data_IF_453092596734
#
_entry.id   IF_453092596734
#
_cell.length_a   1.000
_cell.length_b   1.000
_cell.length_c   1.000
_cell.angle_alpha   90.00
_cell.angle_beta   90.00
_cell.angle_gamma   90.00
#
_symmetry.space_group_name_H-M   'P 1'
#
loop_
_entity.id
_entity.type
_entity.pdbx_description
1 polymer ?
#
# COMPACT_ATOMS: atom_id res chain seq x y z
N UNK A 1 -3.17 32.36 40.93
CA UNK A 1 -1.16 32.64 41.55
C UNK A 1 -0.79 34.00 40.52
N UNK A 2 -0.85 35.23 41.52
CA UNK A 2 -0.28 36.09 39.92
C UNK A 2 0.63 35.57 38.80
N UNK A 3 0.32 35.93 37.37
CA UNK A 3 0.84 35.43 36.35
C UNK A 3 1.87 36.32 35.83
N UNK A 4 2.98 36.00 35.55
CA UNK A 4 3.70 36.99 34.66
C UNK A 4 4.57 36.59 33.00
N UNK A 5 4.40 37.90 32.16
CA UNK A 5 4.08 37.71 31.11
C UNK A 5 5.83 36.97 30.36
N UNK A 6 6.14 36.03 29.51
CA UNK A 6 7.18 35.42 29.12
C UNK A 6 7.62 36.28 28.33
N UNK A 7 7.09 37.71 27.65
CA UNK A 7 7.24 38.09 26.50
C UNK A 7 8.45 39.29 27.24
N UNK A 8 7.14 39.83 28.12
CA UNK A 8 7.66 41.40 28.77
C UNK A 8 7.93 41.60 30.24
N UNK A 9 7.77 40.38 31.03
CA UNK A 9 8.35 40.43 32.23
C UNK A 9 6.96 41.09 33.25
N UNK A 10 6.17 41.56 32.75
CA UNK A 10 4.78 41.91 33.51
C UNK A 10 4.24 41.71 34.32
N UNK A 11 3.79 41.53 35.31
CA UNK A 11 3.13 40.95 36.57
C UNK A 11 1.80 41.43 35.79
N UNK A 12 0.82 40.51 35.82
CA UNK A 12 0.15 40.37 35.49
C UNK A 12 -1.57 39.58 36.59
N UNK A 13 -2.49 40.08 36.56
CA UNK A 13 -3.94 39.81 38.03
C UNK A 13 -4.09 38.53 37.28
N UNK A 14 -5.01 37.38 38.29
CA UNK A 14 -5.19 36.20 37.74
C UNK A 14 -6.82 36.51 37.17
N UNK A 15 -6.62 35.57 36.15
CA UNK A 15 -8.57 35.83 35.32
C UNK A 15 -7.89 36.74 34.19
N UNK A 16 -7.04 37.30 33.91
CA UNK A 16 -5.98 38.13 32.27
C UNK A 16 -5.75 37.01 30.94
N UNK A 17 -6.90 37.13 30.09
CA UNK A 17 -6.29 36.18 28.97
C UNK A 17 -5.36 36.48 28.09
N UNK A 18 -4.83 37.83 28.22
CA UNK A 18 -3.74 38.92 27.33
C UNK A 18 -3.40 39.92 28.71
N UNK A 19 -1.68 39.77 27.97
CA UNK A 19 -0.37 41.00 28.90
C UNK A 19 -1.46 42.34 28.85
N UNK A 20 -1.22 42.96 30.02
CA UNK A 20 -1.67 44.41 29.94
C UNK A 20 -0.71 45.13 29.10
N UNK A 21 1.06 44.48 29.24
CA UNK A 21 1.76 45.68 28.93
C UNK A 21 2.13 45.54 27.42
N UNK A 22 1.93 44.10 27.10
CA UNK A 22 2.45 44.07 25.32
C UNK A 22 1.14 43.05 24.58
N UNK A 23 0.08 42.68 25.23
CA UNK A 23 -1.29 42.38 24.40
C UNK A 23 -0.81 40.73 24.29
N UNK A 24 0.59 40.30 24.69
CA UNK A 24 0.08 38.82 24.24
C UNK A 24 -0.71 38.04 24.96
N UNK A 25 -0.91 36.90 24.67
CA UNK A 25 -1.84 36.04 25.47
C UNK A 25 -0.88 35.18 26.45
N UNK A 26 -1.78 35.02 27.84
CA UNK A 26 -1.28 34.82 29.37
C UNK A 26 -1.56 33.45 29.38
N UNK A 27 -2.16 32.66 28.66
CA UNK A 27 -2.35 30.82 28.25
C UNK A 27 -1.91 30.77 27.25
N UNK A 28 -0.99 29.43 27.54
CA UNK A 28 -0.61 28.72 26.19
C UNK A 28 -2.10 28.54 25.74
N UNK A 29 -2.63 29.33 24.56
CA UNK A 29 -4.00 28.55 23.34
C UNK A 29 -2.69 27.18 23.38
N UNK A 30 -3.52 25.99 23.21
CA UNK A 30 -2.85 24.87 22.87
C UNK A 30 -3.26 25.05 21.34
N UNK A 31 -2.30 25.79 20.60
CA UNK A 31 -2.26 25.46 18.57
C UNK A 31 -0.77 25.15 18.92
N UNK A 32 -1.40 23.60 18.59
CA UNK A 32 -1.12 22.84 17.66
C UNK A 32 -2.13 21.57 17.69
N UNK A 33 -2.59 21.51 16.19
CA UNK A 33 -3.28 20.36 15.86
C UNK A 33 -1.97 19.83 15.75
N UNK A 34 -1.53 18.82 16.54
CA UNK A 34 -1.14 17.16 16.58
C UNK A 34 -1.76 16.95 15.58
N UNK A 35 -2.05 16.54 14.58
CA UNK A 35 -2.25 15.90 13.44
C UNK A 35 -1.27 14.57 13.91
N UNK A 36 -2.45 13.88 15.22
CA UNK A 36 -2.51 12.19 15.75
C UNK A 36 -2.18 11.51 14.39
N UNK A 37 -0.58 10.96 14.04
CA UNK A 37 -0.74 10.24 12.80
C UNK A 37 -1.44 8.93 13.29
N UNK A 38 -2.48 8.79 12.60
CA UNK A 38 -3.37 7.40 12.50
C UNK A 38 -2.29 6.49 11.53
N UNK A 39 -2.15 5.40 12.41
CA UNK A 39 -1.17 4.71 12.04
C UNK A 39 -2.46 3.18 10.96
N UNK A 40 -1.56 2.59 10.35
CA UNK A 40 -2.80 1.77 9.70
C UNK A 40 -2.69 0.35 10.53
N UNK A 41 -3.71 0.12 10.84
CA UNK A 41 -4.12 -1.46 10.95
C UNK A 41 -4.02 -2.49 10.30
N UNK A 42 -2.52 -3.21 10.52
CA UNK A 42 -2.29 -3.66 9.17
C UNK A 42 -3.20 -5.58 9.34
N UNK A 43 -3.33 -5.60 10.95
CA UNK A 43 -3.92 -6.78 11.44
C UNK A 43 -5.17 -6.91 10.76
N UNK A 44 -6.10 -6.13 9.76
CA UNK A 44 -7.52 -5.73 9.62
C UNK A 44 -7.17 -6.25 7.60
N UNK A 45 -5.78 -6.15 7.54
CA UNK A 45 -6.16 -6.20 6.10
C UNK A 45 -6.16 -7.99 5.75
N UNK A 46 -6.21 -8.04 4.50
CA UNK A 46 -6.59 -9.59 3.96
C UNK A 46 -4.64 -10.23 4.15
N UNK A 47 -5.23 -11.39 5.23
CA UNK A 47 -3.86 -12.65 5.06
C UNK A 47 -3.65 -13.93 4.49
N UNK A 48 -4.90 -13.50 3.27
CA UNK A 48 -5.07 -14.44 2.71
C UNK A 48 -4.34 -15.17 1.53
N UNK A 49 -3.55 -16.11 1.76
CA UNK A 49 -2.35 -16.66 0.69
C UNK A 49 -2.55 -18.32 0.87
N UNK A 50 -3.54 -18.60 -0.13
CA UNK A 50 -4.21 -19.73 0.33
C UNK A 50 -2.33 -21.02 0.08
N UNK A 51 -1.23 -21.12 -0.53
CA UNK A 51 0.03 -21.85 0.20
C UNK A 51 0.65 -21.68 1.23
N UNK A 52 0.13 -20.09 2.08
CA UNK A 52 0.51 -20.04 3.15
C UNK A 52 -0.33 -21.22 4.20
N UNK A 53 -1.59 -21.06 3.65
CA UNK A 53 -2.21 -21.66 4.59
C UNK A 53 -1.98 -23.13 4.85
N UNK A 54 -1.99 -23.70 3.33
CA UNK A 54 -1.61 -25.39 3.09
C UNK A 54 -0.18 -25.43 3.46
N UNK A 55 0.99 -24.84 4.01
CA UNK A 55 1.74 -25.22 3.84
C UNK A 55 2.61 -25.65 2.49
N UNK A 56 2.16 -25.74 1.62
CA UNK A 56 2.77 -25.36 0.20
C UNK A 56 4.10 -24.61 -0.03
N UNK A 57 3.88 -23.52 1.14
CA UNK A 57 5.18 -22.67 0.92
C UNK A 57 5.18 -21.86 2.46
N UNK A 58 6.77 -21.55 3.05
CA UNK A 58 6.81 -21.04 4.00
C UNK A 58 7.48 -19.64 3.81
N UNK A 59 7.01 -18.61 4.53
CA UNK A 59 7.40 -17.54 4.52
C UNK A 59 8.24 -16.81 5.69
N UNK A 60 9.76 -16.83 5.05
CA UNK A 60 11.02 -15.85 5.64
C UNK A 60 10.81 -14.87 5.11
N UNK A 61 11.25 -13.55 6.31
CA UNK A 61 12.19 -12.66 6.28
C UNK A 61 13.74 -12.77 5.96
N UNK A 62 14.29 -11.73 5.28
CA UNK A 62 15.89 -12.07 4.97
C UNK A 62 15.98 -10.22 4.57
N UNK A 63 16.24 -9.46 6.20
CA UNK A 63 16.81 -8.21 6.76
C UNK A 63 15.41 -7.51 6.54
N UNK A 64 15.44 -7.05 4.61
CA UNK A 64 14.83 -6.08 3.64
C UNK A 64 14.38 -7.21 3.14
N UNK A 65 14.42 -7.60 2.27
CA UNK A 65 14.04 -8.54 1.57
C UNK A 65 13.44 -9.92 2.06
N UNK A 66 12.82 -10.92 1.41
CA UNK A 66 11.88 -12.21 1.74
C UNK A 66 11.96 -13.37 0.90
N UNK A 67 11.45 -14.44 1.44
CA UNK A 67 11.63 -15.16 0.22
C UNK A 67 10.38 -16.38 0.46
N UNK A 68 10.19 -17.70 -0.07
CA UNK A 68 9.01 -18.49 0.13
C UNK A 68 10.29 -19.78 0.17
N UNK A 69 10.14 -20.15 1.09
CA UNK A 69 10.81 -21.99 0.96
C UNK A 69 9.54 -23.28 0.59
N UNK A 70 10.09 -23.93 -0.86
CA UNK A 70 8.97 -25.08 -1.15
C UNK A 70 8.69 -26.03 -0.40
N UNK A 71 7.64 -26.67 0.45
CA UNK A 71 7.62 -27.73 0.78
C UNK A 71 8.05 -29.26 0.08
N UNK A 72 7.37 -28.96 -1.40
CA UNK A 72 7.81 -29.70 -2.41
C UNK A 72 8.11 -29.19 -4.17
N UNK A 73 9.96 -29.58 -4.26
CA UNK A 73 10.64 -28.89 -5.57
C UNK A 73 9.46 -28.86 -6.77
N UNK A 74 8.57 -30.37 -6.96
CA UNK A 74 8.16 -30.48 -7.68
C UNK A 74 6.42 -29.82 -8.17
N UNK A 75 6.56 -28.33 -7.76
CA UNK A 75 5.57 -27.62 -7.49
C UNK A 75 6.18 -26.36 -8.04
N UNK A 76 7.60 -26.53 -8.43
CA UNK A 76 8.04 -24.99 -8.92
C UNK A 76 7.73 -25.28 -10.54
N UNK A 77 7.31 -23.83 -10.85
CA UNK A 77 7.15 -23.87 -12.46
C UNK A 77 8.67 -23.12 -13.10
N UNK A 78 9.04 -23.66 -13.94
CA UNK A 78 10.43 -23.44 -14.26
C UNK A 78 10.01 -22.58 -15.80
N UNK A 79 8.53 -22.92 -16.14
CA UNK A 79 8.07 -21.64 -17.29
C UNK A 79 7.71 -20.59 -16.83
N UNK A 80 6.94 -20.02 -15.98
CA UNK A 80 6.46 -19.39 -15.26
C UNK A 80 7.64 -18.65 -14.53
N UNK A 81 8.77 -19.22 -14.07
CA UNK A 81 9.81 -18.49 -13.55
C UNK A 81 10.63 -18.06 -14.40
N UNK A 82 10.96 -18.53 -15.64
CA UNK A 82 11.50 -17.74 -16.93
C UNK A 82 10.56 -16.77 -17.09
N UNK A 83 9.36 -16.75 -17.56
CA UNK A 83 8.53 -15.97 -18.23
C UNK A 83 8.79 -14.41 -16.71
N UNK A 84 8.22 -14.49 -15.84
CA UNK A 84 8.41 -13.73 -14.36
C UNK A 84 9.64 -12.77 -14.51
N UNK A 85 10.82 -13.09 -14.91
CA UNK A 85 11.88 -12.75 -14.53
C UNK A 85 12.37 -12.36 -16.56
N UNK A 86 12.00 -12.47 -17.15
CA UNK A 86 11.97 -11.81 -18.36
C UNK A 86 12.10 -10.12 -18.41
N UNK A 87 12.79 -9.51 -19.58
CA UNK A 87 12.55 -8.09 -19.61
C UNK A 87 11.15 -7.28 -19.94
N UNK A 88 10.70 -8.38 -20.66
CA UNK A 88 9.19 -7.38 -20.44
C UNK A 88 8.25 -7.40 -18.71
N UNK A 89 8.87 -7.97 -18.18
CA UNK A 89 7.62 -8.14 -16.92
C UNK A 89 8.48 -7.09 -15.83
N UNK A 90 8.35 -5.98 -16.10
CA UNK A 90 8.94 -4.66 -15.48
C UNK A 90 8.55 -3.96 -14.27
N UNK A 91 7.06 -4.72 -13.57
CA UNK A 91 6.59 -4.74 -12.33
C UNK A 91 6.21 -5.61 -11.60
N UNK A 92 7.15 -6.21 -12.23
CA UNK A 92 7.31 -7.74 -10.84
C UNK A 92 8.16 -7.50 -10.11
N UNK A 93 8.40 -7.93 -8.96
CA UNK A 93 9.56 -8.24 -8.44
C UNK A 93 10.43 -9.52 -8.80
N UNK A 94 11.68 -8.60 -8.94
CA UNK A 94 12.86 -9.80 -9.51
C UNK A 94 12.47 -10.99 -8.13
N UNK A 95 12.33 -12.26 -8.85
CA UNK A 95 12.91 -13.53 -8.14
C UNK A 95 13.79 -14.40 -8.57
N UNK A 96 14.80 -14.40 -7.70
CA UNK A 96 15.56 -15.79 -7.50
C UNK A 96 15.48 -17.32 -7.39
N UNK A 97 15.54 -18.18 -7.71
CA UNK A 97 15.76 -19.48 -7.26
C UNK A 97 16.93 -19.84 -6.81
N UNK A 98 17.19 -20.15 -5.61
CA UNK A 98 18.24 -20.51 -4.67
C UNK A 98 17.81 -21.72 -3.89
N UNK A 99 19.01 -22.28 -3.20
CA UNK A 99 18.84 -23.42 -1.90
C UNK A 99 19.03 -22.68 -1.03
N UNK A 100 17.89 -22.67 0.34
CA UNK A 100 18.32 -22.70 1.52
C UNK A 100 17.97 -23.64 2.30
N UNK A 101 18.43 -24.12 2.76
CA UNK A 101 18.22 -25.21 4.24
C UNK A 101 17.85 -26.43 3.66
N UNK A 102 18.64 -26.85 2.64
CA UNK A 102 17.86 -27.96 1.50
C UNK A 102 16.95 -27.93 0.50
N UNK A 103 16.32 -26.56 1.04
CA UNK A 103 15.16 -26.47 0.38
C UNK A 103 15.05 -25.15 -0.99
N UNK A 104 14.59 -25.95 -2.44
CA UNK A 104 14.16 -25.21 -3.08
C UNK A 104 13.43 -24.10 -2.74
N UNK A 105 13.90 -22.20 -2.83
CA UNK A 105 13.39 -21.31 -2.30
C UNK A 105 13.37 -19.99 -3.50
N UNK A 106 11.96 -19.66 -3.33
CA UNK A 106 12.13 -18.52 -4.45
C UNK A 106 12.44 -17.07 -3.52
N UNK A 107 13.22 -16.74 -3.76
CA UNK A 107 14.17 -15.41 -3.03
C UNK A 107 13.23 -13.88 -3.69
N UNK A 108 13.12 -13.06 -2.96
CA UNK A 108 13.01 -11.62 -3.91
C UNK A 108 13.53 -10.85 -3.48
N UNK A 109 14.21 -9.66 -4.11
CA UNK A 109 14.88 -8.62 -4.18
C UNK A 109 14.09 -7.39 -3.89
N UNK A 110 14.01 -6.52 -3.14
CA UNK A 110 13.20 -5.64 -2.83
C UNK A 110 13.55 -4.37 -3.50
N UNK A 111 15.11 -4.40 -3.82
CA UNK A 111 16.13 -2.68 -4.09
C UNK A 111 15.83 -1.66 -3.32
N UNK A 112 15.11 -1.40 -2.52
CA UNK A 112 14.66 -0.26 -1.70
C UNK A 112 13.39 0.51 -2.10
N UNK A 113 13.11 -0.92 -2.64
CA UNK A 113 11.17 -0.63 -2.44
C UNK A 113 10.64 -0.94 -1.40
N UNK A 114 9.21 0.11 -0.94
CA UNK A 114 8.99 -0.03 0.08
C UNK A 114 7.89 -0.70 0.08
N UNK A 115 7.17 -1.52 0.96
CA UNK A 115 5.53 -2.75 1.04
C UNK A 115 4.48 -1.24 1.04
N UNK A 116 3.28 -1.90 0.22
CA UNK A 116 2.61 -0.74 0.36
C UNK A 116 1.65 -0.62 1.38
N UNK A 117 1.67 -1.35 2.57
CA UNK A 117 0.95 -1.05 3.85
C UNK A 117 1.96 -0.18 4.91
N UNK A 118 3.26 -0.31 4.34
CA UNK A 118 4.31 0.91 4.97
C UNK A 118 4.09 2.49 4.46
N UNK A 119 4.08 2.38 2.97
CA UNK A 119 4.49 3.51 2.34
C UNK A 119 2.69 4.79 2.78
N UNK A 120 1.58 3.98 2.98
CA UNK A 120 0.52 4.25 2.99
C UNK A 120 0.04 5.53 4.08
N UNK A 121 0.83 5.55 4.90
CA UNK A 121 0.82 6.42 5.90
C UNK A 121 1.55 7.77 5.76
N UNK A 122 2.45 8.05 4.85
CA UNK A 122 3.12 9.34 4.08
C UNK A 122 2.25 9.45 2.36
N UNK A 123 1.38 9.08 1.86
CA UNK A 123 0.93 9.94 0.70
C UNK A 123 -0.16 10.09 0.78
N UNK A 124 0.10 11.31 -0.11
CA UNK A 124 -1.34 12.23 -0.40
C UNK A 124 -2.10 11.13 -1.38
N UNK A 125 -3.49 11.96 -1.06
CA UNK A 125 -4.55 11.21 -2.00
C UNK A 125 -4.49 11.12 -3.38
N UNK A 126 -3.49 12.04 -3.95
CA UNK A 126 -2.96 12.06 -5.65
C UNK A 126 -2.37 11.30 -5.90
N UNK A 127 -1.42 10.79 -4.32
CA UNK A 127 0.19 9.75 -4.87
C UNK A 127 -0.67 8.20 -4.75
N UNK A 128 -1.72 8.14 -3.77
CA UNK A 128 -2.56 6.96 -3.77
C UNK A 128 -3.08 6.22 -4.70
N UNK A 129 -3.74 7.42 -5.30
CA UNK A 129 -4.83 6.85 -6.58
C UNK A 129 -3.96 6.55 -7.54
N UNK A 130 -2.41 7.60 -7.66
CA UNK A 130 -1.89 6.80 -8.80
C UNK A 130 -1.22 5.00 -8.43
N UNK A 131 -0.79 4.93 -7.38
CA UNK A 131 -0.37 3.76 -6.98
C UNK A 131 -1.62 2.23 -7.19
N UNK A 132 -2.81 3.11 -6.88
CA UNK A 132 -4.15 2.10 -7.40
C UNK A 132 -4.19 1.89 -8.64
N UNK A 133 -3.87 3.04 -9.59
CA UNK A 133 -4.05 2.92 -10.78
C UNK A 133 -3.08 1.94 -10.83
N UNK A 134 -2.12 1.99 -10.41
CA UNK A 134 -0.86 0.83 -11.10
C UNK A 134 -0.81 -0.04 -10.89
N UNK A 135 -0.85 -0.48 -9.56
CA UNK A 135 -1.56 -1.82 -9.11
C UNK A 135 -2.80 -2.41 -10.14
N UNK A 136 -3.57 -1.81 -10.49
CA UNK A 136 -4.96 -2.22 -11.19
C UNK A 136 -3.93 -2.65 -13.02
N UNK A 137 -3.20 -1.91 -13.27
CA UNK A 137 -2.36 -1.54 -14.52
C UNK A 137 -1.71 -3.12 -14.19
N UNK A 138 -0.44 -3.35 -13.57
CA UNK A 138 0.10 -4.59 -13.54
C UNK A 138 -0.34 -5.77 -13.58
N UNK A 139 -1.69 -6.05 -13.00
CA UNK A 139 -2.76 -7.01 -12.57
C UNK A 139 -3.27 -7.21 -14.01
N UNK A 140 -3.57 -6.15 -14.74
CA UNK A 140 -3.74 -6.91 -15.88
C UNK A 140 -2.81 -7.29 -16.63
N UNK A 141 -1.62 -6.24 -16.53
CA UNK A 141 -0.48 -6.61 -17.62
C UNK A 141 -0.21 -8.44 -17.39
N UNK A 142 -0.33 -8.97 -16.11
CA UNK A 142 -0.41 -10.36 -15.88
C UNK A 142 -1.44 -11.30 -16.50
N UNK A 143 -2.64 -10.69 -16.59
CA UNK A 143 -3.76 -11.19 -17.14
C UNK A 143 -3.90 -11.31 -18.37
N UNK A 144 -3.09 -10.64 -19.34
CA UNK A 144 -2.96 -10.33 -20.70
C UNK A 144 -1.49 -10.85 -21.36
N UNK A 145 -0.54 -11.03 -20.12
CA UNK A 145 0.44 -11.48 -20.88
C UNK A 145 0.33 -12.83 -21.85
N UNK A 146 -0.68 -13.77 -21.49
CA UNK A 146 -0.83 -15.10 -21.78
C UNK A 146 0.32 -16.22 -21.46
N UNK A 147 1.17 -15.94 -20.15
CA UNK A 147 1.92 -16.97 -19.77
C UNK A 147 1.51 -17.37 -18.27
N UNK A 148 1.27 -16.06 -17.57
CA UNK A 148 0.96 -15.72 -16.12
C UNK A 148 -0.38 -15.84 -15.80
N UNK A 149 -0.93 -16.42 -14.36
CA UNK A 149 -2.16 -16.55 -13.94
C UNK A 149 -2.12 -15.48 -12.87
N UNK A 150 -3.18 -14.00 -13.01
CA UNK A 150 -2.90 -13.68 -11.69
C UNK A 150 -3.04 -13.93 -10.26
N UNK A 151 -3.98 -15.04 -10.65
CA UNK A 151 -4.21 -15.87 -9.15
C UNK A 151 -3.08 -16.51 -8.68
N UNK A 152 -1.80 -16.13 -8.88
CA UNK A 152 -0.42 -16.48 -8.82
C UNK A 152 0.18 -15.51 -7.96
N UNK A 153 -0.38 -14.01 -7.82
CA UNK A 153 0.11 -13.23 -7.46
C UNK A 153 0.27 -13.03 -5.98
N UNK A 154 0.50 -12.70 -4.79
CA UNK A 154 0.35 -12.78 -3.64
C UNK A 154 0.14 -10.80 -3.68
N UNK A 155 -1.18 -11.01 -3.10
CA UNK A 155 -1.94 -9.25 -3.38
C UNK A 155 -1.87 -8.80 -1.48
N UNK A 156 -1.39 -9.46 -0.90
CA UNK A 156 -0.74 -9.12 0.47
C UNK A 156 -0.47 -7.63 0.35
N UNK A 157 -1.09 -6.82 1.61
CA UNK A 157 -0.60 -5.39 1.25
C UNK A 157 1.21 -5.22 1.30
N UNK A 158 1.53 -6.27 2.70
CA UNK A 158 2.94 -6.20 2.33
C UNK A 158 4.20 -7.11 1.70
N UNK A 159 3.32 -7.29 0.77
CA UNK A 159 3.73 -7.77 -0.51
C UNK A 159 3.77 -7.38 -2.19
N UNK A 160 2.88 -5.90 -1.52
CA UNK A 160 2.97 -5.44 -2.87
C UNK A 160 4.29 -4.05 -2.71
N UNK A 161 5.04 -3.81 -3.67
CA UNK A 161 5.57 -3.04 -3.31
C UNK A 161 5.72 -1.64 -4.26
N UNK A 162 6.30 -0.64 -3.75
CA UNK A 162 6.03 0.81 -4.53
C UNK A 162 7.41 1.73 -4.27
N UNK A 163 8.03 2.09 -5.28
CA UNK A 163 9.20 3.00 -5.71
C UNK A 163 8.38 4.47 -5.04
N UNK A 164 9.11 4.72 -4.25
CA UNK A 164 8.88 6.28 -3.88
C UNK A 164 9.19 7.13 -4.41
N UNK A 165 10.15 7.30 -5.30
CA UNK A 165 10.67 8.57 -6.01
C UNK A 165 9.68 8.38 -7.42
N UNK A 166 9.00 7.27 -8.18
CA UNK A 166 8.02 7.77 -8.77
C UNK A 166 6.49 6.98 -9.12
N UNK A 167 6.18 6.47 -7.70
CA UNK A 167 5.11 5.59 -7.43
C UNK A 167 5.23 4.61 -8.50
N UNK A 168 5.74 3.93 -8.97
CA UNK A 168 5.69 2.58 -9.91
C UNK A 168 5.70 1.31 -8.94
N UNK A 169 4.49 0.76 -9.07
CA UNK A 169 4.15 -0.69 -8.27
C UNK A 169 4.88 -1.78 -8.69
N UNK A 170 5.48 -2.72 -8.32
CA UNK A 170 6.03 -4.20 -8.48
C UNK A 170 5.01 -5.19 -7.36
N UNK A 171 4.53 -6.22 -8.05
CA UNK A 171 3.52 -7.66 -7.79
C UNK A 171 4.95 -8.84 -7.56
N UNK A 172 4.55 -8.93 -6.36
CA UNK A 172 4.85 -10.58 -5.61
C UNK A 172 4.18 -11.15 -6.10
N UNK A 173 5.18 -12.36 -6.97
CA UNK A 173 4.37 -13.74 -8.09
C UNK A 173 5.25 -14.68 -7.76
N UNK A 174 4.37 -15.72 -7.41
CA UNK A 174 5.10 -17.04 -7.11
C UNK A 174 5.09 -18.19 -8.50
N UNK A 175 6.29 -18.39 -8.77
CA UNK A 175 5.98 -19.26 -10.00
C UNK A 175 6.17 -20.84 -9.82
N UNK A 176 4.68 -21.35 -9.04
CA UNK A 176 4.62 -22.52 -8.59
C UNK A 176 3.39 -23.43 -9.63
N UNK A 177 3.46 -24.39 -9.43
CA UNK A 177 2.04 -24.78 -10.54
C UNK A 177 1.05 -24.93 -9.28
N UNK A 178 0.71 -24.07 -8.34
CA UNK A 178 -0.55 -24.04 -7.12
C UNK A 178 -0.73 -22.29 -7.35
N UNK A 179 -1.94 -21.90 -6.97
CA UNK A 179 -2.05 -20.73 -6.85
C UNK A 179 -2.26 -20.18 -5.37
N UNK A 180 -1.57 -18.77 -5.09
CA UNK A 180 -2.19 -18.18 -4.31
C UNK A 180 -3.71 -18.20 -3.92
N UNK A 181 -4.61 -17.91 -4.84
CA UNK A 181 -5.92 -17.80 -5.02
C UNK A 181 -6.78 -18.91 -5.98
N UNK A 182 -7.64 -19.72 -5.21
CA UNK A 182 -8.40 -20.43 -6.04
C UNK A 182 -9.30 -19.93 -7.27
N UNK A 183 -9.16 -19.15 -6.76
CA UNK A 183 -10.43 -18.47 -8.29
C UNK A 183 -10.28 -16.91 -8.50
N UNK A 184 -9.47 -16.00 -9.41
CA UNK A 184 -9.70 -14.67 -9.23
C UNK A 184 -10.54 -14.10 -8.60
N UNK A 185 -11.55 -14.48 -8.58
CA UNK A 185 -13.17 -13.75 -7.71
C UNK A 185 -12.75 -13.29 -6.24
N UNK A 186 -11.65 -14.29 -5.59
CA UNK A 186 -11.66 -14.42 -4.37
C UNK A 186 -9.64 -13.00 -4.41
N UNK A 187 -8.95 -13.00 -5.17
CA UNK A 187 -8.12 -11.93 -5.28
C UNK A 187 -9.02 -10.79 -5.55
N UNK A 188 -9.62 -10.56 -6.15
CA UNK A 188 -10.57 -8.91 -6.35
C UNK A 188 -10.85 -8.87 -5.25
N UNK A 189 -11.98 -9.40 -4.57
CA UNK A 189 -12.36 -9.52 -3.50
C UNK A 189 -11.35 -8.87 -2.21
N UNK A 190 -10.69 -9.52 -1.53
CA UNK A 190 -9.37 -9.31 -0.57
C UNK A 190 -8.90 -7.99 -0.74
N UNK A 191 -8.38 -7.73 -2.54
CA UNK A 191 -7.74 -6.51 -2.78
C UNK A 191 -8.98 -5.79 -3.03
N UNK A 192 -9.96 -5.65 -3.11
CA UNK A 192 -11.04 -4.30 -2.81
C UNK A 192 -11.10 -4.31 -1.53
N UNK A 193 -11.42 -4.94 -0.32
CA UNK A 193 -11.54 -4.97 0.98
C UNK A 193 -10.60 -4.22 1.82
N UNK A 194 -9.21 -4.40 1.43
CA UNK A 194 -7.96 -3.86 1.82
C UNK A 194 -7.96 -2.28 1.31
N UNK A 195 -8.27 -2.16 0.02
CA UNK A 195 -7.98 -0.93 -0.36
C UNK A 195 -9.35 0.04 -0.08
N UNK A 196 -10.16 -0.36 0.40
CA UNK A 196 -11.57 0.29 0.79
C UNK A 196 -10.84 0.46 2.23
N UNK A 197 -10.84 -0.77 3.17
CA UNK A 197 -10.36 -0.10 4.41
C UNK A 197 -9.13 0.54 4.63
N UNK A 198 -8.12 0.86 3.94
CA UNK A 198 -7.19 1.85 3.93
C UNK A 198 -8.16 3.08 3.39
N UNK A 199 -8.98 3.53 2.43
CA UNK A 199 -8.95 4.46 2.01
C UNK A 199 -9.78 5.29 3.35
N UNK A 200 -10.89 4.26 4.24
CA UNK A 200 -11.99 4.51 5.10
C UNK A 200 -10.97 5.26 6.60
N UNK A 201 -9.81 4.31 6.58
CA UNK A 201 -8.95 4.29 7.92
C UNK A 201 -7.65 5.68 7.57
N UNK A 202 -7.40 5.87 6.54
CA UNK A 202 -6.79 6.93 6.61
C UNK A 202 -7.20 8.86 6.04
N UNK A 203 -7.13 9.09 6.87
CA UNK A 203 -7.24 10.62 7.07
C UNK A 203 -6.81 11.29 6.00
N UNK A 204 -5.28 10.90 5.25
CA UNK A 204 -4.67 11.96 4.44
C UNK A 204 -5.28 10.89 2.63
N UNK A 205 -5.93 10.27 2.91
CA UNK A 205 -6.37 9.81 1.61
C UNK A 205 -8.06 10.39 1.26
N UNK A 206 -8.52 10.65 2.38
CA UNK A 206 -10.16 11.16 2.25
C UNK A 206 -10.59 12.21 1.99
N UNK A 207 -10.09 12.31 0.40
CA UNK A 207 -10.46 13.27 -0.85
C UNK A 207 -11.67 13.12 -1.43
N UNK A 208 -12.25 13.79 -2.22
CA UNK A 208 -13.15 13.68 -3.28
C UNK A 208 -13.25 12.15 -4.26
N UNK A 209 -12.02 12.26 -4.81
CA UNK A 209 -11.76 11.21 -5.67
C UNK A 209 -11.39 9.51 -5.53
N UNK A 210 -11.10 9.61 -3.49
CA UNK A 210 -10.95 8.28 -3.06
C UNK A 210 -12.08 7.96 -2.55
N UNK A 211 -12.98 9.21 -1.86
CA UNK A 211 -14.16 8.48 -1.92
C UNK A 211 -15.25 8.02 -3.18
N UNK A 212 -15.04 8.70 -4.30
CA UNK A 212 -15.49 8.27 -5.27
C UNK A 212 -15.19 6.40 -5.68
N UNK A 213 -13.83 6.79 -5.70
CA UNK A 213 -13.18 5.66 -5.94
C UNK A 213 -13.60 3.90 -4.80
N UNK A 214 -13.69 4.66 -3.41
CA UNK A 214 -14.24 3.29 -2.73
C UNK A 214 -15.47 3.02 -2.66
N UNK A 215 -16.65 3.94 -3.03
CA UNK A 215 -17.60 3.25 -3.62
C UNK A 215 -17.39 2.45 -4.96
N UNK A 216 -16.60 2.34 -5.93
CA UNK A 216 -16.57 1.62 -6.41
C UNK A 216 -15.81 0.73 -6.14
N UNK A 217 -14.87 0.55 -5.22
CA UNK A 217 -14.74 -0.84 -4.57
C UNK A 217 -15.49 -1.69 -4.12
N UNK A 218 -16.35 -1.20 -3.27
CA UNK A 218 -17.61 -1.89 -2.48
C UNK A 218 -18.45 -2.35 -3.36
N UNK A 219 -18.61 -1.95 -4.80
CA UNK A 219 -19.95 -2.53 -6.37
C UNK A 219 -19.02 -3.41 -6.80
N UNK A 220 -19.44 -4.80 -6.33
CA UNK A 220 -19.04 -5.76 -7.57
C UNK A 220 -18.83 -6.07 -8.90
N UNK A 221 -19.65 -4.98 -9.38
CA UNK A 221 -20.13 -4.75 -10.27
C UNK A 221 -19.02 -4.00 -11.43
N UNK A 222 -18.43 -3.39 -10.42
CA UNK A 222 -17.56 -2.67 -10.79
C UNK A 222 -15.89 -3.00 -11.43
N UNK A 223 -15.55 -3.22 -12.62
CA UNK A 223 -14.37 -3.72 -13.01
C UNK A 223 -13.22 -2.76 -12.80
N UNK A 224 -11.75 -3.88 -12.31
CA UNK A 224 -10.81 -2.65 -12.39
C UNK A 224 -10.83 -1.63 -13.57
N UNK A 225 -11.00 -1.74 -14.38
CA UNK A 225 -11.13 -1.05 -15.66
C UNK A 225 -11.93 0.28 -15.66
N UNK A 226 -12.85 0.00 -15.04
CA UNK A 226 -13.62 0.98 -14.77
C UNK A 226 -13.16 1.47 -13.66
N UNK A 227 -12.45 1.37 -12.79
CA UNK A 227 -12.01 2.04 -11.08
C UNK A 227 -10.63 2.68 -11.95
N UNK A 228 -9.88 2.44 -12.93
CA UNK A 228 -8.96 3.15 -13.01
C UNK A 228 -9.52 4.11 -13.96
N UNK A 229 -10.19 4.13 -14.91
CA UNK A 229 -10.63 4.98 -15.67
C UNK A 229 -10.94 6.43 -14.76
N UNK A 230 -12.07 6.12 -13.65
CA UNK A 230 -12.38 7.07 -12.71
C UNK A 230 -11.25 7.70 -11.95
N UNK A 231 -9.75 6.78 -11.99
CA UNK A 231 -9.19 7.44 -10.96
C UNK A 231 -8.54 8.47 -11.80
N UNK A 232 -8.39 8.16 -13.30
CA UNK A 232 -7.42 9.34 -14.35
C UNK A 232 -8.40 10.44 -14.43
N UNK A 233 -9.68 10.22 -14.45
CA UNK A 233 -10.43 11.74 -14.36
C UNK A 233 -10.36 12.09 -13.29
N UNK A 234 -10.50 11.78 -11.69
CA UNK A 234 -9.97 12.57 -10.84
C UNK A 234 -8.47 13.40 -10.79
N UNK A 235 -7.54 12.45 -11.41
CA UNK A 235 -6.49 13.14 -11.12
C UNK A 235 -6.30 14.01 -12.19
N UNK A 236 -7.32 13.95 -13.11
CA UNK A 236 -6.92 15.09 -14.60
C UNK A 236 -7.87 16.66 -13.93
N UNK A 237 -9.02 16.27 -13.47
CA UNK A 237 -10.05 17.55 -12.48
C UNK A 237 -9.02 18.24 -11.46
N UNK A 238 -7.86 17.88 -10.71
CA UNK A 238 -6.78 18.46 -9.91
C UNK A 238 -5.84 19.04 -10.63
N UNK A 239 -5.69 18.93 -11.89
CA UNK A 239 -4.72 19.90 -12.55
C UNK A 239 -5.43 20.67 -13.48
N UNK A 240 -6.51 21.14 -13.17
CA UNK A 240 -7.70 22.13 -13.37
C UNK A 240 -7.36 23.75 -12.76
N UNK A 241 -6.97 23.33 -11.35
CA UNK A 241 -7.18 25.01 -10.43
C UNK A 241 -5.76 25.45 -10.40
N UNK A 242 -4.92 25.73 -11.42
CA UNK A 242 -4.14 26.93 -11.85
C UNK A 242 -4.41 27.90 -12.20
N UNK A 243 -4.54 29.48 -11.60
CA UNK A 243 -5.11 30.40 -12.30
C UNK A 243 -3.82 30.98 -13.26
#
# INVERSE_FOLDING_TARGET
>A
MAKYCMRCGEKNEDGVSACKGCGMPLEETPSHNEKVAVKLDVAQLSQSNQLLKEKIVEEEICQKDFMYLLSDRAKFSATEYKVLNSAGNKGMLKCKKILFNDRETLYYMTDGLKPFDVVIENLDERRFLNIVEGLFKQINEVRNNGFLLDTGIDIRMKRIYVDMADGSVYLTYLPINVRCYSDPMYLEDDLRKDLSYMIRTMPNLQGSGSRIIEQMLDEPACSFASIMASIRQSLSMSTGTGY
#
